data_IF_345725620530
#
_entry.id   IF_345725620530
#
_cell.length_a   1.000
_cell.length_b   1.000
_cell.length_c   1.000
_cell.angle_alpha   90.00
_cell.angle_beta   90.00
_cell.angle_gamma   90.00
#
_symmetry.space_group_name_H-M   'P 1'
#
loop_
_entity.id
_entity.type
_entity.pdbx_description
1 polymer ?
#
# COMPACT_ATOMS: atom_id res chain seq x y z
N UNK A 1 1.28 -7.89 -15.23
CA UNK A 1 0.60 -7.17 -13.86
C UNK A 1 1.56 -7.92 -12.42
N UNK A 2 1.98 -6.47 -12.28
CA UNK A 2 2.68 -6.17 -11.01
C UNK A 2 1.86 -6.37 -9.56
N UNK A 3 2.30 -6.89 -9.06
CA UNK A 3 1.49 -7.53 -7.91
C UNK A 3 2.49 -6.26 -6.51
N UNK A 4 3.63 -5.77 -6.84
CA UNK A 4 4.28 -5.12 -5.50
C UNK A 4 5.24 -4.29 -6.36
N UNK A 5 5.58 -2.88 -5.70
CA UNK A 5 6.45 -2.37 -6.09
C UNK A 5 8.01 -2.82 -5.63
N UNK A 6 9.13 -2.23 -7.24
CA UNK A 6 10.14 -3.18 -7.24
C UNK A 6 11.08 -2.28 -5.82
N UNK A 7 10.96 -1.10 -5.35
CA UNK A 7 11.63 -0.29 -4.52
C UNK A 7 10.97 -0.01 -3.17
N UNK A 8 10.33 -1.14 -2.54
CA UNK A 8 9.27 -0.92 -1.05
C UNK A 8 9.92 -0.50 -0.31
N UNK A 9 10.05 0.78 0.59
CA UNK A 9 10.92 0.92 1.56
C UNK A 9 9.27 1.23 3.09
N UNK A 10 9.02 1.06 3.77
CA UNK A 10 8.35 0.78 5.13
C UNK A 10 8.10 2.49 5.78
N UNK A 11 7.31 3.01 5.57
CA UNK A 11 6.97 4.49 6.25
C UNK A 11 6.90 3.94 7.75
N UNK A 12 7.69 4.35 8.65
CA UNK A 12 8.16 4.08 9.98
C UNK A 12 7.92 5.57 10.71
N UNK A 13 7.88 6.67 10.29
CA UNK A 13 7.62 7.92 10.81
C UNK A 13 5.97 8.35 11.37
N UNK A 14 5.68 9.27 11.81
CA UNK A 14 4.03 9.51 11.82
C UNK A 14 3.48 10.24 10.83
N UNK A 15 4.08 10.84 10.04
CA UNK A 15 4.01 11.16 9.01
C UNK A 15 4.66 10.79 7.36
N UNK A 16 3.71 9.91 6.45
CA UNK A 16 4.39 9.32 5.55
C UNK A 16 4.03 9.86 3.83
N UNK A 17 5.07 10.01 3.37
CA UNK A 17 5.19 10.90 1.88
C UNK A 17 5.27 9.37 0.87
N UNK A 18 4.44 9.61 0.10
CA UNK A 18 4.60 8.73 -1.59
C UNK A 18 4.21 9.72 -2.25
N UNK A 19 5.56 10.04 -2.71
CA UNK A 19 5.17 11.09 -4.02
C UNK A 19 4.56 10.54 -5.30
N UNK A 20 4.52 9.18 -5.86
CA UNK A 20 4.24 8.52 -6.41
C UNK A 20 2.80 7.77 -5.98
N UNK A 21 1.57 7.58 -6.05
CA UNK A 21 0.40 6.74 -5.66
C UNK A 21 0.82 5.72 -5.82
N UNK A 22 1.35 5.18 -6.93
CA UNK A 22 1.75 3.42 -7.71
C UNK A 22 0.69 2.78 -8.65
N UNK A 23 1.04 2.22 -8.83
CA UNK A 23 0.60 1.56 -10.74
C UNK A 23 0.22 -0.03 -10.70
N UNK A 24 0.53 -0.66 -9.09
CA UNK A 24 0.45 -2.12 -9.37
C UNK A 24 -0.38 -3.01 -8.55
N UNK A 25 -0.60 -4.21 -8.57
CA UNK A 25 -2.19 -4.71 -8.28
C UNK A 25 -2.73 -4.15 -9.05
N UNK A 26 -4.21 -3.93 -8.26
CA UNK A 26 -5.40 -3.76 -8.68
C UNK A 26 -5.87 -2.00 -8.56
N UNK A 27 -4.60 -1.17 -8.44
CA UNK A 27 -4.75 0.17 -8.46
C UNK A 27 -4.72 0.94 -9.78
N UNK A 28 -6.14 1.73 -9.69
CA UNK A 28 -6.08 2.48 -11.06
C UNK A 28 -6.36 4.14 -10.47
N UNK A 29 -5.53 4.89 -10.60
CA UNK A 29 -5.37 6.40 -10.18
C UNK A 29 -7.24 7.27 -10.67
N UNK A 30 -7.59 6.84 -11.78
CA UNK A 30 -8.83 7.09 -12.02
C UNK A 30 -9.93 7.12 -11.44
N UNK A 31 -10.03 5.89 -10.39
CA UNK A 31 -11.25 5.49 -9.23
C UNK A 31 -11.56 6.28 -8.65
N UNK A 32 -12.20 6.88 -8.22
CA UNK A 32 -12.52 8.03 -7.32
C UNK A 32 -12.71 7.42 -5.77
N UNK A 33 -12.42 8.32 -5.06
CA UNK A 33 -11.77 8.24 -3.54
C UNK A 33 -11.23 6.69 -3.44
N UNK A 34 -10.28 6.44 -4.30
CA UNK A 34 -9.66 5.51 -3.54
C UNK A 34 -7.97 6.15 -3.38
N UNK A 35 -7.30 5.06 -2.62
CA UNK A 35 -6.37 5.60 -1.77
C UNK A 35 -4.58 4.90 -2.32
N UNK A 36 -3.69 5.31 -2.08
CA UNK A 36 -2.21 4.91 -2.79
C UNK A 36 -1.91 3.30 -2.51
N UNK A 37 -2.02 2.10 -2.66
CA UNK A 37 -1.57 0.57 -2.38
C UNK A 37 -0.44 1.10 -1.47
N UNK A 38 0.48 1.71 -1.35
CA UNK A 38 1.22 2.10 -0.49
C UNK A 38 0.70 2.15 1.05
N UNK A 39 -0.19 2.47 1.14
CA UNK A 39 -1.13 3.05 2.41
C UNK A 39 -1.38 1.39 3.07
N UNK A 40 -1.99 0.41 2.37
CA UNK A 40 -2.85 -0.59 3.07
C UNK A 40 -1.24 -1.50 3.03
N UNK A 41 -0.54 -1.65 1.93
CA UNK A 41 0.72 -2.17 2.52
C UNK A 41 1.37 -1.59 3.83
N UNK A 42 1.47 -0.61 4.07
CA UNK A 42 2.65 -0.22 5.58
C UNK A 42 1.70 -0.63 6.66
N UNK A 43 0.41 -0.84 6.84
CA UNK A 43 -0.31 -1.02 7.72
C UNK A 43 -0.32 -2.28 7.52
N UNK A 44 -0.73 -3.15 6.94
CA UNK A 44 -0.62 -4.87 6.57
C UNK A 44 0.40 -5.16 7.20
N UNK A 45 1.49 -5.05 6.10
CA UNK A 45 3.33 -5.31 7.04
C UNK A 45 3.78 -4.87 8.35
N UNK A 46 3.16 -3.75 8.95
CA UNK A 46 3.51 -3.31 10.19
C UNK A 46 2.10 -4.04 11.55
N UNK A 47 1.40 -4.32 11.14
CA UNK A 47 0.20 -4.92 11.97
C UNK A 47 -0.52 -6.41 12.26
N UNK A 48 0.06 -7.01 10.81
CA UNK A 48 0.18 -8.25 10.79
C UNK A 48 0.64 -9.02 10.48
N UNK A 49 0.72 -10.67 9.96
CA UNK A 49 1.80 -11.51 9.86
C UNK A 49 0.73 -12.29 8.77
N UNK A 50 1.58 -13.18 8.37
CA UNK A 50 1.26 -14.18 7.25
C UNK A 50 0.22 -14.79 7.63
N UNK A 51 -0.63 -15.18 6.81
CA UNK A 51 -2.11 -16.06 7.08
C UNK A 51 -3.15 -15.25 8.67
N UNK A 52 -2.48 -13.85 9.06
CA UNK A 52 -3.77 -13.42 9.76
C UNK A 52 -4.66 -13.02 8.81
N UNK A 53 -6.24 -12.83 9.37
CA UNK A 53 -7.10 -12.03 8.52
C UNK A 53 -7.44 -10.95 8.63
N UNK A 54 -7.31 -10.11 7.49
CA UNK A 54 -7.91 -8.63 7.59
C UNK A 54 -8.82 -8.22 6.44
N UNK A 55 -9.97 -7.57 7.94
CA UNK A 55 -11.22 -7.34 7.28
C UNK A 55 -10.95 -5.33 7.06
N UNK A 56 -11.74 -5.32 6.66
CA UNK A 56 -12.25 -3.58 5.46
C UNK A 56 -13.41 -3.23 6.09
#
# INVERSE_FOLDING_TARGET
>A
MRWEPENYNMEVTTLWSFRERGNWATHNGRYRGNWSPYIPRNIIKRYSKENDMVLE
#
